data_IF_097330831029
#
_entry.id   IF_097330831029
#
_cell.length_a   1.000
_cell.length_b   1.000
_cell.length_c   1.000
_cell.angle_alpha   90.00
_cell.angle_beta   90.00
_cell.angle_gamma   90.00
#
_symmetry.space_group_name_H-M   'P 1'
#
loop_
_entity.id
_entity.type
_entity.pdbx_description
1 polymer ?
#
# COMPACT_ATOMS: atom_id res chain seq x y z
N UNK A 1 45.74 -6.94 40.31
CA UNK A 1 46.93 -5.30 39.65
C UNK A 1 46.29 -5.02 37.76
N UNK A 2 45.11 -4.59 38.05
CA UNK A 2 44.17 -3.69 36.83
C UNK A 2 42.85 -3.06 37.58
N UNK A 3 42.58 -1.78 37.59
CA UNK A 3 43.40 -0.70 36.58
C UNK A 3 42.93 0.45 37.18
N UNK A 4 44.09 1.26 37.45
CA UNK A 4 43.49 2.41 38.09
C UNK A 4 43.85 3.80 36.77
N UNK A 5 42.39 3.67 35.80
CA UNK A 5 42.90 4.45 34.35
C UNK A 5 41.77 5.11 34.39
N UNK A 6 40.57 5.08 35.45
CA UNK A 6 38.84 5.50 35.42
C UNK A 6 39.25 7.38 35.33
N UNK A 7 40.23 7.94 36.05
CA UNK A 7 40.16 9.25 36.57
C UNK A 7 40.79 10.12 35.44
N UNK A 8 41.67 10.64 34.78
CA UNK A 8 41.99 11.70 33.96
C UNK A 8 41.22 12.48 33.21
N UNK A 9 39.71 12.23 32.85
CA UNK A 9 38.94 12.70 31.86
C UNK A 9 38.25 14.36 32.52
N UNK A 10 37.91 14.57 33.84
CA UNK A 10 37.49 15.31 34.85
C UNK A 10 35.77 15.47 34.29
N UNK A 11 34.74 14.26 33.93
CA UNK A 11 33.90 14.25 34.22
C UNK A 11 33.52 12.73 34.68
N UNK A 12 33.24 13.71 36.48
CA UNK A 12 32.39 12.65 37.25
C UNK A 12 30.89 11.78 37.11
N UNK A 13 30.29 12.08 36.40
CA UNK A 13 28.78 11.54 35.74
C UNK A 13 28.72 11.50 34.50
N UNK A 14 29.73 11.08 33.43
CA UNK A 14 29.83 11.42 32.23
C UNK A 14 29.30 10.54 31.20
N UNK A 15 30.24 8.89 31.44
CA UNK A 15 29.07 7.49 30.67
C UNK A 15 27.64 7.54 31.12
N UNK A 16 28.13 7.60 32.76
CA UNK A 16 26.59 6.74 33.21
C UNK A 16 25.08 7.21 32.39
N UNK A 17 25.59 9.02 32.77
CA UNK A 17 24.08 9.66 31.97
C UNK A 17 23.68 9.27 30.54
N UNK A 18 25.22 9.87 29.76
CA UNK A 18 24.75 9.02 28.44
C UNK A 18 24.11 7.91 28.13
N UNK A 19 24.24 6.97 28.84
CA UNK A 19 24.04 5.51 28.72
C UNK A 19 22.00 5.45 29.14
N UNK A 20 21.87 6.08 30.17
CA UNK A 20 20.53 6.40 30.36
C UNK A 20 20.16 6.69 29.65
N UNK A 21 20.23 8.15 28.85
CA UNK A 21 20.01 9.03 28.00
C UNK A 21 19.68 8.02 26.76
N UNK A 22 20.75 7.42 26.26
CA UNK A 22 20.45 6.40 24.72
C UNK A 22 19.54 5.44 25.25
N UNK A 23 19.58 4.62 26.30
CA UNK A 23 18.62 3.81 26.71
C UNK A 23 17.04 3.98 27.05
N UNK A 24 17.01 5.45 27.31
CA UNK A 24 15.78 6.23 27.51
C UNK A 24 15.19 6.53 26.41
N UNK A 25 15.84 6.78 25.10
CA UNK A 25 15.88 7.22 24.05
C UNK A 25 15.29 5.85 23.12
N UNK A 26 16.21 4.92 23.10
CA UNK A 26 15.44 3.76 22.83
C UNK A 26 14.30 3.06 23.38
N UNK A 27 13.86 3.35 24.44
CA UNK A 27 12.77 2.70 25.21
C UNK A 27 11.69 3.49 25.03
N UNK A 28 11.77 5.04 24.27
CA UNK A 28 10.58 5.50 24.32
C UNK A 28 10.27 5.62 22.82
N UNK A 29 10.79 5.47 22.03
CA UNK A 29 10.78 4.88 20.95
C UNK A 29 10.20 3.55 20.65
N UNK A 30 10.67 2.47 21.31
CA UNK A 30 10.12 1.43 21.27
C UNK A 30 8.51 1.00 22.48
N UNK A 31 8.41 1.58 23.04
CA UNK A 31 7.16 1.67 24.29
C UNK A 31 6.20 2.62 24.46
N UNK A 32 5.09 2.39 24.79
CA UNK A 32 3.67 3.31 24.79
C UNK A 32 4.11 3.71 25.75
N UNK A 33 3.86 5.43 25.73
CA UNK A 33 3.51 6.89 25.84
C UNK A 33 3.68 6.61 27.40
N UNK A 34 2.76 6.02 27.80
CA UNK A 34 2.56 5.27 29.31
C UNK A 34 3.99 5.05 30.25
N UNK A 35 4.73 4.45 29.49
CA UNK A 35 5.68 3.97 30.19
C UNK A 35 6.93 4.56 29.52
N UNK A 36 7.20 5.12 29.47
CA UNK A 36 8.06 6.53 28.96
C UNK A 36 8.03 7.64 29.80
N UNK A 37 6.62 7.83 30.30
CA UNK A 37 5.90 9.03 31.05
C UNK A 37 6.73 8.59 32.43
N UNK A 38 6.28 7.09 32.84
CA UNK A 38 6.83 6.73 33.76
C UNK A 38 8.05 6.18 34.18
N UNK A 39 8.55 6.19 33.50
CA UNK A 39 10.32 6.35 33.54
C UNK A 39 10.95 7.89 33.59
N UNK A 40 10.12 9.14 33.41
CA UNK A 40 10.74 10.33 33.58
C UNK A 40 9.84 11.04 35.14
N UNK A 41 9.38 9.97 35.58
CA UNK A 41 8.98 10.29 36.50
C UNK A 41 9.67 9.57 37.78
N UNK A 42 9.76 8.29 37.43
CA UNK A 42 11.06 7.51 38.66
C UNK A 42 12.22 8.26 38.09
N UNK A 43 12.92 8.82 37.61
CA UNK A 43 14.22 9.46 37.27
C UNK A 43 14.23 10.45 37.95
N UNK A 44 13.20 11.32 37.70
CA UNK A 44 13.14 12.53 38.68
C UNK A 44 12.86 12.70 40.36
N UNK A 45 11.77 11.31 40.52
CA UNK A 45 11.68 11.21 41.87
C UNK A 45 12.99 10.59 43.06
N UNK A 46 13.61 9.93 41.82
CA UNK A 46 14.96 9.60 42.16
C UNK A 46 15.74 10.42 42.69
N UNK A 47 16.16 11.25 41.74
CA UNK A 47 16.86 12.59 41.84
C UNK A 47 16.81 13.24 42.93
N UNK A 48 15.31 13.58 43.14
CA UNK A 48 14.93 14.51 44.40
C UNK A 48 15.03 13.91 45.80
N UNK A 49 15.27 12.83 45.65
CA UNK A 49 15.60 11.97 47.01
C UNK A 49 16.92 12.14 47.33
N UNK A 50 17.65 11.78 45.91
CA UNK A 50 19.20 12.34 46.54
C UNK A 50 19.79 13.56 47.29
N UNK A 51 18.76 13.98 46.18
CA UNK A 51 19.00 16.00 46.37
C UNK A 51 18.50 16.39 48.03
N UNK A 52 17.48 15.80 48.03
CA UNK A 52 16.81 15.81 49.68
C UNK A 52 17.68 15.20 51.18
N UNK A 53 18.04 13.74 50.77
CA UNK A 53 18.91 13.47 51.52
C UNK A 53 20.53 13.82 51.62
N UNK A 54 20.75 14.88 50.85
CA UNK A 54 21.83 15.81 51.02
C UNK A 54 21.92 17.16 51.22
N UNK A 55 20.24 17.66 50.82
CA UNK A 55 20.13 18.73 51.55
C UNK A 55 19.31 19.08 52.92
N UNK A 56 19.11 17.79 53.71
CA UNK A 56 18.72 17.97 55.04
C UNK A 56 19.81 18.41 56.40
N UNK A 57 21.15 19.12 56.04
CA UNK A 57 22.06 19.24 56.72
C UNK A 57 21.68 20.91 56.79
N UNK A 58 21.53 21.93 56.80
CA UNK A 58 22.17 23.28 57.20
C UNK A 58 21.31 24.53 56.17
N UNK A 59 21.14 25.51 56.76
CA UNK A 59 20.25 26.18 56.25
C UNK A 59 20.38 27.13 55.56
N UNK A 60 19.48 27.03 54.24
CA UNK A 60 19.86 28.54 53.57
C UNK A 60 20.88 28.50 52.05
N UNK A 61 21.32 27.54 51.44
CA UNK A 61 22.32 27.54 50.56
C UNK A 61 22.05 27.63 48.97
N UNK A 62 22.68 28.35 48.49
CA UNK A 62 22.51 28.68 46.80
C UNK A 62 22.13 27.48 46.32
N UNK A 63 22.69 26.18 46.29
CA UNK A 63 23.45 24.84 46.05
C UNK A 63 21.85 24.33 45.66
N UNK A 64 20.40 24.97 46.49
CA UNK A 64 19.50 24.10 46.25
C UNK A 64 19.01 24.65 44.87
N UNK A 65 18.98 26.20 44.55
CA UNK A 65 18.65 26.58 43.37
C UNK A 65 19.54 26.19 42.15
N UNK A 66 20.79 25.62 42.19
CA UNK A 66 21.20 24.71 41.10
C UNK A 66 21.05 23.29 40.77
N UNK A 67 20.64 22.80 42.38
CA UNK A 67 19.61 21.40 42.20
C UNK A 67 18.58 21.55 41.49
N UNK A 68 17.34 22.88 42.06
CA UNK A 68 16.20 22.90 41.27
C UNK A 68 16.61 23.20 39.56
N UNK A 69 17.57 24.07 39.33
CA UNK A 69 17.53 23.99 37.53
C UNK A 69 17.87 22.82 37.26
N UNK A 70 19.33 21.92 37.73
CA UNK A 70 19.15 20.52 37.32
C UNK A 70 18.39 19.92 37.06
N UNK A 71 17.80 19.44 38.41
CA UNK A 71 16.16 18.73 37.82
C UNK A 71 15.68 19.71 36.52
N UNK A 72 15.07 21.05 36.78
CA UNK A 72 14.40 21.13 35.58
C UNK A 72 14.97 20.68 33.98
N UNK A 73 16.06 21.28 34.33
CA UNK A 73 16.93 21.22 33.03
C UNK A 73 16.93 19.57 32.12
N UNK A 74 17.57 18.83 33.28
CA UNK A 74 17.20 17.47 33.27
C UNK A 74 15.42 16.77 32.51
N UNK A 75 14.52 17.06 33.80
CA UNK A 75 13.13 16.89 33.19
C UNK A 75 13.06 17.67 31.64
N UNK A 76 13.00 18.88 30.83
CA UNK A 76 12.74 19.23 30.23
C UNK A 76 13.67 18.45 28.73
N UNK A 77 14.72 18.08 29.05
CA UNK A 77 15.39 17.54 27.91
C UNK A 77 15.01 15.63 27.97
N UNK A 78 14.27 15.34 28.64
CA UNK A 78 13.57 14.03 29.06
C UNK A 78 12.54 14.06 28.00
N UNK A 79 11.92 15.23 29.06
CA UNK A 79 10.55 15.40 27.83
C UNK A 79 10.34 15.38 26.26
N UNK A 80 11.48 16.24 26.21
CA UNK A 80 11.82 16.91 24.60
C UNK A 80 12.60 15.32 24.06
N UNK A 81 13.09 14.41 24.41
CA UNK A 81 13.47 13.35 23.62
C UNK A 81 12.37 12.43 23.92
N UNK A 82 11.10 12.27 24.88
CA UNK A 82 9.90 11.91 24.46
C UNK A 82 9.13 11.92 23.52
N UNK A 83 9.25 13.42 23.27
CA UNK A 83 8.04 13.89 22.63
C UNK A 83 8.80 13.81 21.09
N UNK A 84 10.20 13.56 20.77
CA UNK A 84 10.60 13.63 19.64
C UNK A 84 10.76 11.64 19.15
N UNK A 85 10.42 10.78 20.16
CA UNK A 85 10.56 9.38 19.95
C UNK A 85 8.81 9.00 19.04
N UNK A 86 8.05 9.99 20.35
CA UNK A 86 6.48 9.93 19.57
C UNK A 86 6.07 10.63 18.19
N UNK A 87 6.61 11.68 18.18
CA UNK A 87 6.66 12.00 17.05
C UNK A 87 7.57 11.31 15.54
N UNK A 88 8.12 10.60 15.99
CA UNK A 88 8.94 9.43 15.04
C UNK A 88 7.92 8.81 14.34
N UNK A 89 7.71 7.99 15.86
CA UNK A 89 6.92 6.72 15.46
C UNK A 89 5.73 6.92 15.20
N UNK A 90 4.85 8.33 15.59
CA UNK A 90 3.59 8.33 14.79
C UNK A 90 4.18 9.03 13.08
N UNK A 91 5.30 9.43 13.11
CA UNK A 91 5.34 9.34 11.64
C UNK A 91 5.52 7.80 10.61
N UNK A 92 6.07 7.28 11.69
CA UNK A 92 6.46 6.03 10.92
C UNK A 92 5.21 4.84 10.51
N UNK A 93 4.35 5.13 11.98
CA UNK A 93 3.06 4.64 11.87
C UNK A 93 1.77 4.93 10.73
N UNK A 94 2.19 6.22 10.15
CA UNK A 94 1.66 6.89 9.60
C UNK A 94 2.17 6.72 7.93
N UNK A 95 3.25 6.25 7.70
CA UNK A 95 3.88 6.16 6.77
C UNK A 95 3.19 4.81 6.41
N UNK A 96 3.62 4.21 6.93
CA UNK A 96 3.45 2.19 7.00
C UNK A 96 1.88 2.19 6.73
N UNK A 97 0.74 3.20 7.45
CA UNK A 97 -0.59 3.25 7.34
C UNK A 97 -1.00 3.76 5.76
N UNK A 98 0.05 4.83 5.08
CA UNK A 98 -0.16 5.09 4.10
C UNK A 98 -0.19 4.00 2.63
N UNK A 99 1.13 3.32 3.20
CA UNK A 99 1.99 2.36 2.40
C UNK A 99 0.60 1.13 2.35
N UNK A 100 0.39 0.50 3.40
CA UNK A 100 -0.71 -0.73 3.41
C UNK A 100 -1.70 -0.07 2.74
N UNK A 101 -2.27 1.35 2.60
CA UNK A 101 -3.45 2.18 1.68
C UNK A 101 -3.30 2.15 0.37
N UNK A 102 -2.08 2.34 0.08
CA UNK A 102 -1.69 2.14 -1.03
C UNK A 102 -1.87 0.95 -2.17
N UNK A 103 -0.89 -0.08 -1.30
CA UNK A 103 -0.98 -1.43 -2.00
C UNK A 103 -1.96 -2.13 -1.76
N UNK A 104 -3.11 -2.03 -0.92
CA UNK A 104 -4.46 -2.21 -0.98
C UNK A 104 -5.20 -1.75 -2.39
N UNK A 105 -5.12 -0.54 -2.47
CA UNK A 105 -5.39 0.33 -3.43
C UNK A 105 -5.22 -0.33 -4.94
N UNK A 106 -3.90 -0.47 -5.07
CA UNK A 106 -3.61 -1.12 -6.05
C UNK A 106 -3.67 -2.52 -6.43
N UNK A 107 -3.83 -3.53 -5.38
CA UNK A 107 -4.95 -4.69 -5.58
C UNK A 107 -6.16 -4.50 -6.12
N UNK A 108 -6.64 -3.47 -5.66
CA UNK A 108 -8.46 -3.11 -5.95
C UNK A 108 -8.15 -2.82 -7.47
N UNK A 109 -7.41 -1.78 -7.59
CA UNK A 109 -7.36 -0.93 -9.18
C UNK A 109 -7.03 -2.50 -10.00
N UNK A 110 -6.26 -3.25 -10.03
CA UNK A 110 -5.84 -4.59 -10.61
C UNK A 110 -7.01 -5.58 -10.43
N UNK A 111 -7.37 -5.72 -9.21
CA UNK A 111 -9.04 -6.84 -9.68
C UNK A 111 -9.99 -5.72 -10.18
N UNK A 112 -9.66 -4.52 -10.41
CA UNK A 112 -11.37 -3.79 -11.21
C UNK A 112 -11.19 -3.37 -12.31
N UNK A 113 -9.51 -3.55 -12.71
CA UNK A 113 -9.19 -4.08 -14.15
C UNK A 113 -9.02 -5.22 -14.79
N UNK A 114 -9.04 -5.82 -14.03
CA UNK A 114 -9.51 -7.85 -14.73
C UNK A 114 -11.24 -7.83 -14.98
N UNK A 115 -11.59 -7.59 -13.94
CA UNK A 115 -13.47 -7.61 -13.91
C UNK A 115 -13.55 -6.59 -15.03
N UNK A 116 -13.21 -5.61 -15.40
CA UNK A 116 -13.75 -4.69 -16.50
C UNK A 116 -13.19 -5.05 -17.63
N UNK A 117 -12.33 -6.15 -17.97
CA UNK A 117 -11.20 -6.86 -18.96
C UNK A 117 -12.72 -8.11 -19.31
N UNK A 118 -12.76 -8.40 -18.33
CA UNK A 118 -13.50 -10.07 -18.47
C UNK A 118 -15.49 -9.38 -18.97
N UNK A 119 -15.60 -8.51 -18.29
CA UNK A 119 -16.90 -8.08 -18.77
C UNK A 119 -17.33 -7.76 -20.00
N UNK A 120 -16.23 -6.68 -20.40
CA UNK A 120 -15.97 -6.62 -22.17
C UNK A 120 -16.30 -7.86 -22.49
N UNK A 121 -15.05 -8.80 -22.57
CA UNK A 121 -15.16 -9.66 -23.33
C UNK A 121 -16.74 -10.52 -23.27
N UNK A 122 -17.05 -10.47 -22.01
CA UNK A 122 -18.67 -10.95 -21.91
C UNK A 122 -19.52 -9.93 -23.26
N UNK A 123 -19.18 -8.92 -23.01
CA UNK A 123 -20.21 -7.90 -24.37
C UNK A 123 -19.98 -8.22 -25.12
N UNK A 124 -18.26 -8.31 -26.12
CA UNK A 124 -18.45 -8.62 -27.13
C UNK A 124 -18.79 -9.99 -27.72
N UNK A 125 -18.47 -10.81 -26.70
CA UNK A 125 -18.97 -12.08 -27.24
C UNK A 125 -20.55 -12.21 -27.31
N UNK A 126 -21.46 -11.70 -26.46
CA UNK A 126 -23.00 -11.75 -26.86
C UNK A 126 -23.23 -10.33 -28.26
N UNK A 127 -22.61 -9.54 -28.51
CA UNK A 127 -22.69 -8.35 -29.57
C UNK A 127 -22.30 -9.76 -30.77
N UNK A 128 -21.17 -10.29 -30.79
CA UNK A 128 -21.06 -11.17 -32.03
C UNK A 128 -21.93 -12.30 -31.97
N UNK A 129 -22.81 -12.57 -30.93
CA UNK A 129 -23.82 -14.10 -30.37
C UNK A 129 -24.76 -13.27 -31.11
N UNK A 130 -25.52 -12.33 -31.01
CA UNK A 130 -26.59 -11.38 -31.58
C UNK A 130 -26.55 -11.38 -33.11
N UNK A 131 -25.34 -10.94 -33.72
CA UNK A 131 -25.38 -11.33 -34.87
C UNK A 131 -25.30 -12.09 -35.80
N UNK A 132 -24.35 -12.88 -35.13
CA UNK A 132 -23.93 -14.60 -35.34
C UNK A 132 -25.70 -15.18 -35.53
N UNK A 133 -26.54 -15.15 -34.84
CA UNK A 133 -27.86 -15.38 -34.59
C UNK A 133 -29.18 -15.27 -35.85
N UNK A 134 -28.77 -13.66 -36.04
CA UNK A 134 -29.43 -13.16 -36.97
C UNK A 134 -29.31 -13.40 -38.22
N UNK A 135 -27.76 -13.60 -38.32
CA UNK A 135 -27.43 -14.48 -39.84
C UNK A 135 -27.91 -15.76 -40.51
N UNK A 136 -27.70 -16.32 -39.24
CA UNK A 136 -27.83 -17.80 -39.34
C UNK A 136 -29.41 -18.49 -39.19
N UNK A 137 -30.04 -17.38 -38.99
CA UNK A 137 -32.10 -17.38 -39.14
C UNK A 137 -32.34 -17.39 -40.16
N UNK A 138 -31.43 -16.15 -40.79
CA UNK A 138 -31.66 -16.06 -42.41
C UNK A 138 -31.55 -17.17 -43.43
N UNK A 139 -30.13 -17.50 -42.79
CA UNK A 139 -30.02 -18.25 -43.88
C UNK A 139 -31.04 -19.67 -43.65
N UNK A 140 -31.38 -20.05 -42.39
CA UNK A 140 -31.80 -20.94 -42.10
C UNK A 140 -33.19 -20.95 -43.04
N UNK A 141 -34.08 -19.98 -42.96
CA UNK A 141 -35.46 -19.43 -43.33
C UNK A 141 -34.88 -19.68 -44.96
N UNK A 142 -33.89 -19.07 -45.44
CA UNK A 142 -33.53 -19.07 -46.88
C UNK A 142 -33.30 -20.53 -47.61
N UNK A 143 -32.78 -21.41 -46.64
CA UNK A 143 -32.21 -23.06 -47.19
C UNK A 143 -34.04 -23.62 -46.87
N UNK A 144 -34.53 -23.68 -46.00
CA UNK A 144 -35.89 -24.34 -46.05
C UNK A 144 -37.04 -23.55 -47.23
N UNK A 145 -36.76 -22.03 -47.69
CA UNK A 145 -37.52 -21.93 -48.74
C UNK A 145 -37.11 -22.24 -50.10
N UNK A 146 -35.57 -22.61 -50.21
CA UNK A 146 -35.36 -23.57 -51.33
C UNK A 146 -35.36 -24.71 -51.08
N UNK A 147 -35.53 -25.72 -50.25
CA UNK A 147 -35.73 -26.76 -50.15
C UNK A 147 -37.08 -27.09 -50.77
N UNK A 148 -38.47 -26.26 -50.19
CA UNK A 148 -40.01 -26.23 -50.48
C UNK A 148 -40.17 -26.07 -51.77
N UNK A 149 -39.13 -25.37 -53.06
CA UNK A 149 -38.96 -24.73 -54.36
C UNK A 149 -38.60 -25.85 -55.09
N UNK A 150 -38.69 -27.20 -55.08
CA UNK A 150 -38.05 -28.13 -56.02
C UNK A 150 -38.76 -27.81 -57.59
N UNK A 151 -39.58 -27.49 -57.88
CA UNK A 151 -40.59 -26.90 -59.38
C UNK A 151 -40.23 -25.77 -59.89
N UNK A 152 -39.17 -24.79 -59.12
CA UNK A 152 -38.62 -24.13 -59.49
C UNK A 152 -37.77 -23.39 -59.04
N UNK A 153 -36.85 -24.24 -60.28
CA UNK A 153 -34.70 -23.83 -60.30
C UNK A 153 -34.70 -22.83 -59.92
N UNK A 154 -35.08 -21.66 -60.51
CA UNK A 154 -34.29 -20.05 -60.91
C UNK A 154 -34.64 -19.20 -59.68
N UNK A 155 -35.70 -19.32 -58.57
CA UNK A 155 -35.63 -19.43 -57.34
C UNK A 155 -35.07 -19.84 -56.24
N UNK A 156 -34.89 -21.20 -56.64
CA UNK A 156 -33.79 -22.34 -55.65
C UNK A 156 -32.44 -21.50 -55.58
N UNK A 157 -31.85 -21.78 -57.01
CA UNK A 157 -30.87 -20.94 -57.25
C UNK A 157 -30.64 -19.45 -56.42
N UNK A 158 -31.44 -18.56 -56.51
CA UNK A 158 -31.52 -17.18 -56.32
C UNK A 158 -31.36 -17.27 -54.36
N UNK A 159 -32.17 -18.52 -54.19
CA UNK A 159 -32.14 -18.44 -52.39
C UNK A 159 -30.87 -18.92 -52.32
N UNK A 160 -30.01 -19.76 -52.87
CA UNK A 160 -28.91 -20.23 -52.35
C UNK A 160 -27.49 -19.33 -52.44
N UNK A 161 -27.82 -18.44 -53.85
CA UNK A 161 -27.15 -17.09 -53.92
C UNK A 161 -27.07 -16.36 -52.74
N UNK A 162 -28.18 -16.05 -52.27
CA UNK A 162 -28.30 -15.13 -51.10
C UNK A 162 -27.64 -15.68 -49.67
N UNK A 163 -27.92 -17.18 -49.89
CA UNK A 163 -27.30 -17.60 -48.49
C UNK A 163 -25.33 -17.47 -48.82
N UNK A 164 -25.05 -17.75 -50.02
CA UNK A 164 -23.41 -17.45 -50.43
C UNK A 164 -23.06 -16.24 -50.05
N UNK A 165 -23.65 -15.45 -50.46
CA UNK A 165 -23.53 -13.55 -49.93
C UNK A 165 -23.67 -13.58 -48.56
N UNK A 166 -24.76 -14.01 -47.31
CA UNK A 166 -24.37 -13.76 -46.32
C UNK A 166 -23.44 -14.36 -45.85
N UNK A 167 -23.48 -15.48 -46.06
CA UNK A 167 -22.32 -16.58 -45.69
C UNK A 167 -20.95 -15.70 -46.02
N UNK A 168 -20.45 -14.79 -47.09
CA UNK A 168 -19.29 -14.64 -47.39
C UNK A 168 -19.44 -12.83 -46.80
N UNK A 169 -20.40 -12.42 -46.50
CA UNK A 169 -20.51 -11.35 -45.60
C UNK A 169 -20.05 -11.66 -43.92
N UNK A 170 -20.37 -12.71 -43.04
CA UNK A 170 -20.14 -13.41 -42.12
C UNK A 170 -18.61 -13.32 -41.97
N UNK A 171 -17.97 -14.23 -42.53
CA UNK A 171 -16.86 -14.40 -42.64
C UNK A 171 -16.07 -13.39 -43.07
N UNK A 172 -16.46 -11.91 -43.48
CA UNK A 172 -15.03 -11.17 -43.69
C UNK A 172 -15.47 -10.42 -42.33
N UNK A 173 -16.26 -9.77 -41.62
CA UNK A 173 -16.54 -9.42 -40.26
C UNK A 173 -15.64 -10.10 -39.19
N UNK A 174 -16.03 -11.16 -39.37
CA UNK A 174 -15.16 -12.18 -38.44
C UNK A 174 -13.24 -12.07 -38.41
N UNK A 175 -13.30 -12.16 -39.72
CA UNK A 175 -11.55 -11.68 -39.96
C UNK A 175 -11.20 -10.13 -40.29
N UNK A 176 -12.28 -9.60 -39.80
CA UNK A 176 -12.06 -7.83 -39.49
C UNK A 176 -11.35 -7.91 -38.04
N UNK A 177 -12.34 -8.73 -36.97
CA UNK A 177 -12.29 -8.62 -35.37
C UNK A 177 -11.40 -9.49 -35.25
N UNK A 178 -10.85 -10.31 -36.04
CA UNK A 178 -9.22 -11.44 -35.53
C UNK A 178 -8.43 -10.26 -36.18
N UNK A 179 -8.59 -9.67 -37.24
CA UNK A 179 -7.42 -9.14 -37.77
C UNK A 179 -6.96 -8.03 -36.62
N UNK A 180 -7.79 -7.25 -35.92
CA UNK A 180 -7.87 -6.26 -34.64
C UNK A 180 -6.73 -7.05 -33.92
N UNK A 181 -7.33 -7.98 -33.29
CA UNK A 181 -6.95 -8.62 -32.01
C UNK A 181 -5.72 -8.62 -32.61
N UNK A 182 -5.02 -9.84 -33.71
CA UNK A 182 -4.38 -10.10 -34.07
C UNK A 182 -3.20 -9.41 -33.81
N UNK A 183 -3.22 -7.84 -34.41
CA UNK A 183 -2.06 -6.87 -34.15
C UNK A 183 -1.73 -6.23 -33.25
N UNK A 184 -3.17 -6.11 -31.62
CA UNK A 184 -2.87 -5.72 -30.25
C UNK A 184 -1.52 -6.99 -29.94
N UNK A 185 -1.69 -8.38 -30.16
CA UNK A 185 -0.77 -8.85 -29.74
C UNK A 185 0.74 -8.86 -30.20
N UNK A 186 0.79 -8.76 -31.60
CA UNK A 186 2.26 -8.34 -32.12
C UNK A 186 2.37 -6.78 -32.12
N UNK A 187 1.75 -6.53 -31.60
CA UNK A 187 2.39 -5.12 -30.53
C UNK A 187 2.66 -4.93 -29.24
N UNK A 188 2.01 -5.97 -28.73
CA UNK A 188 1.96 -6.25 -27.40
C UNK A 188 3.18 -7.08 -26.72
N UNK A 189 3.50 -7.82 -27.50
CA UNK A 189 4.34 -8.94 -27.65
C UNK A 189 6.22 -8.33 -28.19
N UNK A 190 6.25 -7.43 -28.32
CA UNK A 190 7.77 -7.37 -29.37
C UNK A 190 7.94 -6.10 -27.45
N UNK A 191 7.12 -5.82 -26.82
CA UNK A 191 7.77 -4.98 -25.02
C UNK A 191 8.42 -6.18 -24.53
N UNK A 192 8.76 -6.93 -24.50
CA UNK A 192 9.32 -7.95 -23.44
C UNK A 192 11.45 -8.02 -23.32
N UNK A 193 12.28 -7.34 -22.60
CA UNK A 193 13.67 -7.06 -22.74
C UNK A 193 14.18 -8.69 -22.65
#
# INVERSE_FOLDING_TARGET
MVQPLYYPLGFPDGPVAAVLWVALFNAAVECRLVVSLGAVIVVNAGFLVVAFARGGGDGGDPEAVTDARGVASLSLGLLVTVALGQYVRSRRDRAEAAERRAAEAERDREAEARRRAVAERLRIARELHDVLAHQMSLINVQAGAALHRRDDAERAYAALEAIKAASKETLRELRGVLGVLRQVDECGGGAEP
#
